data_IF_024451884809
#
_entry.id   IF_024451884809
#
_cell.length_a   1.000
_cell.length_b   1.000
_cell.length_c   1.000
_cell.angle_alpha   90.00
_cell.angle_beta   90.00
_cell.angle_gamma   90.00
#
_symmetry.space_group_name_H-M   'P 1'
#
loop_
_entity.id
_entity.type
_entity.pdbx_description
1 polymer ?
#
# COMPACT_ATOMS: atom_id res chain seq x y z
N UNK A 1 37.23 4.20 6.15
CA UNK A 1 36.03 4.06 7.35
C UNK A 1 35.13 3.51 6.94
N UNK A 2 34.25 2.64 7.52
CA UNK A 2 32.94 1.76 7.71
C UNK A 2 31.42 3.39 7.87
N UNK A 3 30.86 3.59 7.51
CA UNK A 3 29.99 4.23 7.63
C UNK A 3 29.30 3.80 8.44
N UNK A 4 29.13 3.84 9.59
CA UNK A 4 28.20 3.04 10.47
C UNK A 4 26.66 3.80 9.96
N UNK A 5 25.57 2.59 9.27
CA UNK A 5 24.59 3.02 9.09
C UNK A 5 23.76 3.85 10.29
N UNK A 6 23.17 4.83 9.55
CA UNK A 6 22.23 5.74 11.06
C UNK A 6 21.38 5.16 11.02
N UNK A 7 20.92 4.54 12.05
CA UNK A 7 19.94 3.86 12.83
C UNK A 7 18.81 4.54 13.54
N UNK A 8 17.72 4.64 13.07
CA UNK A 8 16.52 5.55 13.67
C UNK A 8 15.98 4.57 14.66
N UNK A 9 15.55 4.72 16.08
CA UNK A 9 14.60 3.63 16.10
C UNK A 9 13.41 4.54 17.58
N UNK A 10 12.11 3.65 17.29
CA UNK A 10 10.96 4.55 17.37
C UNK A 10 9.86 3.42 17.96
N UNK A 11 8.90 4.06 19.05
CA UNK A 11 8.03 2.91 19.42
C UNK A 11 6.13 3.86 18.82
N UNK A 12 5.70 3.51 18.00
CA UNK A 12 4.42 3.92 17.58
C UNK A 12 3.24 2.76 17.52
N UNK A 13 1.93 3.48 17.12
CA UNK A 13 0.83 2.57 17.15
C UNK A 13 1.13 2.24 15.57
N UNK A 14 0.34 1.22 15.12
CA UNK A 14 -0.10 0.93 13.74
C UNK A 14 -0.94 0.18 13.53
N UNK A 15 -1.96 0.59 12.78
CA UNK A 15 -3.05 0.15 11.55
C UNK A 15 -2.27 -0.90 10.66
N UNK A 16 -3.50 -1.91 10.24
CA UNK A 16 -2.90 -2.69 9.20
C UNK A 16 -3.30 -2.11 7.74
N UNK A 17 -2.58 -1.86 6.70
CA UNK A 17 -2.82 -1.20 5.84
C UNK A 17 -3.36 -2.38 4.30
N UNK A 18 -4.63 -2.92 4.39
CA UNK A 18 -5.25 -4.05 3.45
C UNK A 18 -6.02 -3.68 2.35
N UNK A 19 -5.59 -1.65 1.86
CA UNK A 19 -5.93 -1.82 0.60
C UNK A 19 -5.27 -1.96 -0.13
N UNK A 20 -4.16 -1.71 0.27
CA UNK A 20 -2.54 -2.07 -0.75
C UNK A 20 -2.53 -3.47 -1.38
N UNK A 21 -3.30 -4.76 -1.38
CA UNK A 21 -2.85 -5.71 -1.51
C UNK A 21 -4.17 -6.24 -2.76
N UNK A 22 -2.97 -6.23 -3.61
CA UNK A 22 -3.37 -5.88 -5.11
C UNK A 22 -3.72 -7.12 -5.93
N UNK A 23 -3.48 -8.02 -4.97
CA UNK A 23 -4.43 -9.88 -5.58
C UNK A 23 -2.67 -10.43 -6.44
N UNK A 24 -1.92 -9.80 -6.21
CA UNK A 24 -0.51 -10.99 -6.29
C UNK A 24 -0.20 -11.71 -5.64
N UNK A 25 0.50 -13.22 -6.43
CA UNK A 25 0.69 -14.56 -5.80
C UNK A 25 -0.95 -14.91 -5.54
N UNK A 26 -1.31 -14.85 -6.30
CA UNK A 26 -2.62 -15.65 -5.73
C UNK A 26 -3.52 -14.87 -4.53
N UNK A 27 -3.07 -14.14 -3.73
CA UNK A 27 -3.79 -13.23 -2.48
C UNK A 27 -4.80 -12.89 -3.67
N UNK A 28 -5.64 -12.56 -1.78
CA UNK A 28 -7.24 -11.80 -2.18
C UNK A 28 -6.66 -10.41 -2.46
N UNK A 29 -7.55 -9.94 -3.50
CA UNK A 29 -7.30 -8.22 -3.61
C UNK A 29 -8.35 -7.64 -2.61
N UNK A 30 -8.04 -6.44 -2.67
CA UNK A 30 -8.37 -5.42 -1.36
C UNK A 30 -9.76 -4.82 -2.61
N UNK A 31 -9.73 -4.52 -3.66
CA UNK A 31 -10.50 -4.40 -4.43
C UNK A 31 -10.86 -4.89 -5.59
N UNK A 32 -12.07 -5.81 -5.72
CA UNK A 32 -12.62 -5.92 -6.94
C UNK A 32 -14.15 -5.23 -7.36
N UNK A 33 -14.10 -5.67 -8.49
CA UNK A 33 -15.48 -4.75 -9.58
C UNK A 33 -16.37 -5.21 -9.31
N UNK A 34 -16.93 -6.32 -8.78
CA UNK A 34 -18.20 -6.96 -8.01
C UNK A 34 -18.07 -6.83 -6.62
N UNK A 35 -17.22 -5.88 -6.28
CA UNK A 35 -17.12 -5.34 -4.35
C UNK A 35 -17.17 -6.77 -3.74
N UNK A 36 -16.43 -8.25 -4.55
CA UNK A 36 -16.45 -8.92 -3.35
C UNK A 36 -15.17 -9.14 -2.56
N UNK A 37 -13.75 -7.94 -2.97
CA UNK A 37 -12.65 -7.94 -2.14
C UNK A 37 -12.51 -8.06 -0.73
N UNK A 38 -11.10 -8.13 -0.27
CA UNK A 38 -10.61 -7.75 1.31
C UNK A 38 -11.65 -6.63 1.76
N UNK A 39 -11.53 -5.66 1.03
CA UNK A 39 -12.07 -4.18 1.43
C UNK A 39 -13.27 -3.84 0.44
N UNK A 40 -14.22 -3.11 0.82
CA UNK A 40 -15.58 -2.73 0.64
C UNK A 40 -15.01 -1.78 -0.59
N UNK A 41 -15.59 -1.52 -1.84
CA UNK A 41 -15.63 -0.31 -2.93
C UNK A 41 -15.12 1.17 -1.94
N UNK A 42 -16.31 1.15 -1.65
CA UNK A 42 -16.70 2.49 -0.50
C UNK A 42 -15.48 2.82 0.00
N UNK A 43 -14.56 1.86 0.78
CA UNK A 43 -13.10 2.25 1.13
C UNK A 43 -12.65 3.34 0.27
N UNK A 44 -12.22 2.68 -0.60
CA UNK A 44 -11.42 3.59 -2.12
C UNK A 44 -12.10 4.50 -2.86
N UNK A 45 -12.87 4.93 -2.09
CA UNK A 45 -14.34 5.90 -2.68
C UNK A 45 -14.78 5.82 -3.93
N UNK A 46 -14.91 4.22 -4.15
CA UNK A 46 -15.52 3.84 -5.27
C UNK A 46 -17.16 3.39 -5.10
N UNK A 47 -17.87 2.99 -5.99
CA UNK A 47 -19.08 2.27 -5.32
C UNK A 47 -19.59 1.93 -7.40
N UNK A 48 -20.76 1.05 -6.93
CA UNK A 48 -21.53 0.23 -8.60
C UNK A 48 -22.51 1.26 -8.45
N UNK A 49 -22.36 1.82 -10.44
CA UNK A 49 -23.50 2.40 -10.54
C UNK A 49 -24.16 1.61 -12.25
N UNK A 50 -24.86 1.56 -12.05
CA UNK A 50 -25.66 0.76 -13.67
C UNK A 50 -24.58 -0.25 -13.45
N UNK A 51 -24.18 -1.08 -12.77
CA UNK A 51 -23.38 -2.03 -13.23
C UNK A 51 -22.09 -1.96 -13.39
N UNK A 52 -21.75 -0.66 -13.44
CA UNK A 52 -20.08 -0.48 -13.41
C UNK A 52 -19.60 0.40 -12.46
N UNK A 53 -18.27 -0.24 -11.83
CA UNK A 53 -17.37 0.20 -10.97
C UNK A 53 -17.42 1.99 -11.28
N UNK A 54 -17.51 2.63 -10.89
CA UNK A 54 -17.24 4.28 -10.53
C UNK A 54 -16.56 5.21 -9.45
N UNK A 55 -15.87 6.10 -9.84
CA UNK A 55 -15.48 6.89 -8.03
C UNK A 55 -16.51 7.56 -8.11
N UNK A 56 -17.12 7.61 -6.58
CA UNK A 56 -18.33 8.18 -5.88
C UNK A 56 -17.60 9.33 -5.34
N UNK A 57 -16.33 9.26 -4.93
CA UNK A 57 -15.92 10.69 -4.21
C UNK A 57 -14.94 10.80 -4.88
N UNK A 58 -14.68 12.48 -4.96
CA UNK A 58 -13.17 13.10 -5.80
C UNK A 58 -12.12 12.81 -5.85
N UNK A 59 -11.68 12.10 -4.21
CA UNK A 59 -9.99 11.50 -4.11
C UNK A 59 -9.81 9.95 -4.40
N UNK A 60 -11.25 9.19 -4.86
CA UNK A 60 -11.07 7.91 -4.98
C UNK A 60 -9.44 7.95 -6.18
N UNK A 61 -9.29 8.75 -7.50
CA UNK A 61 -8.12 9.07 -8.18
C UNK A 61 -6.83 9.04 -7.51
N UNK A 62 -6.91 9.41 -6.14
CA UNK A 62 -5.42 9.42 -5.48
C UNK A 62 -5.41 8.22 -4.89
N UNK A 63 -5.99 7.08 -4.80
CA UNK A 63 -6.42 5.65 -4.21
C UNK A 63 -5.94 4.92 -5.22
N UNK A 64 -6.33 4.32 -5.96
CA UNK A 64 -6.82 3.62 -7.44
C UNK A 64 -5.62 3.85 -8.63
N UNK A 65 -5.53 2.89 -9.52
CA UNK A 65 -5.31 2.99 -10.34
C UNK A 65 -6.58 3.45 -12.15
N UNK A 66 -6.53 4.45 -12.32
CA UNK A 66 -7.60 4.93 -13.36
C UNK A 66 -6.95 4.45 -14.92
N UNK A 67 -8.46 4.39 -15.92
CA UNK A 67 -8.56 4.24 -17.26
C UNK A 67 -9.42 5.34 -17.48
N UNK A 68 -9.49 6.16 -18.50
CA UNK A 68 -10.42 6.96 -18.70
C UNK A 68 -11.55 7.69 -18.06
N UNK A 69 -10.84 8.20 -16.88
CA UNK A 69 -11.73 8.80 -15.44
C UNK A 69 -12.12 7.94 -14.68
N UNK A 70 -12.01 6.73 -14.63
CA UNK A 70 -12.86 5.50 -13.93
C UNK A 70 -11.62 4.57 -12.96
N UNK A 71 -12.50 4.18 -12.30
CA UNK A 71 -11.19 2.65 -12.08
C UNK A 71 -10.79 1.95 -12.96
N UNK A 72 -9.58 1.60 -13.07
CA UNK A 72 -9.15 0.32 -13.85
C UNK A 72 -9.43 -0.81 -13.25
N UNK A 73 -10.00 -1.62 -14.06
CA UNK A 73 -10.27 -2.94 -13.65
C UNK A 73 -9.23 -3.50 -14.41
N UNK A 74 -8.72 -4.50 -13.95
CA UNK A 74 -7.79 -5.40 -14.12
C UNK A 74 -7.84 -6.80 -14.96
N UNK A 75 -7.23 -7.99 -14.89
CA UNK A 75 -7.66 -9.04 -15.57
C UNK A 75 -8.44 -9.60 -13.92
N UNK A 76 -9.52 -10.50 -14.40
CA UNK A 76 -9.76 -11.11 -12.85
C UNK A 76 -10.88 -10.20 -12.06
N UNK A 77 -11.40 -9.11 -12.88
CA UNK A 77 -11.67 -8.31 -11.75
C UNK A 77 -11.21 -7.01 -10.94
N UNK A 78 -9.72 -7.09 -10.77
CA UNK A 78 -9.18 -6.73 -9.45
C UNK A 78 -8.75 -5.46 -9.60
N UNK A 79 -8.93 -4.20 -8.91
CA UNK A 79 -9.05 -2.43 -8.82
C UNK A 79 -7.51 -2.59 -7.70
N UNK A 80 -6.73 -1.85 -8.48
CA UNK A 80 -5.73 -1.99 -8.11
C UNK A 80 -5.31 -0.69 -7.05
N UNK A 81 -5.04 -0.57 -5.53
CA UNK A 81 -4.75 0.34 -4.81
C UNK A 81 -3.16 0.98 -5.27
N UNK A 82 -2.72 2.30 -5.64
CA UNK A 82 -1.50 2.80 -5.83
C UNK A 82 -1.01 2.65 -4.36
N UNK A 83 0.32 2.40 -4.50
CA UNK A 83 1.82 2.53 -3.69
C UNK A 83 2.55 3.29 -4.39
N UNK A 84 3.13 4.30 -3.63
CA UNK A 84 4.38 4.80 -4.81
C UNK A 84 5.14 4.88 -5.01
N UNK A 85 5.45 3.08 -4.66
CA UNK A 85 6.39 2.86 -5.65
C UNK A 85 6.38 1.78 -6.60
N UNK A 86 6.67 2.24 -7.30
CA UNK A 86 6.32 1.56 -9.05
C UNK A 86 7.42 0.24 -8.98
N UNK A 87 7.41 -1.01 -9.49
CA UNK A 87 8.40 -2.09 -8.98
C UNK A 87 9.29 -1.93 -10.43
N UNK A 88 10.55 -1.57 -11.03
CA UNK A 88 11.33 -0.97 -12.04
C UNK A 88 11.25 -2.28 -12.74
N UNK A 89 10.83 -2.22 -13.69
CA UNK A 89 10.60 -3.14 -15.12
C UNK A 89 9.24 -4.12 -15.28
N UNK A 90 8.65 -3.71 -14.02
CA UNK A 90 7.12 -4.13 -14.39
C UNK A 90 6.59 -3.62 -15.30
N UNK A 91 5.50 -3.58 -16.37
CA UNK A 91 4.67 -3.25 -17.34
C UNK A 91 3.68 -2.00 -16.48
N UNK A 92 3.23 -1.05 -17.47
CA UNK A 92 2.60 -0.23 -16.89
C UNK A 92 0.86 -0.69 -16.83
N UNK A 93 0.42 -1.89 -17.64
CA UNK A 93 -0.84 -2.38 -17.38
C UNK A 93 -0.95 -3.86 -16.35
N UNK A 94 -0.39 -3.70 -15.44
CA UNK A 94 -0.35 -4.81 -14.71
C UNK A 94 0.06 -4.58 -13.12
N UNK A 95 -0.61 -4.99 -12.17
CA UNK A 95 -0.74 -4.81 -10.60
C UNK A 95 0.20 -4.80 -10.10
N UNK A 96 1.15 -5.91 -10.94
CA UNK A 96 2.99 -6.14 -10.53
C UNK A 96 3.68 -4.89 -10.77
N UNK A 97 3.12 -3.70 -11.10
CA UNK A 97 3.38 -2.20 -10.92
C UNK A 97 3.60 -1.89 -9.57
N UNK A 98 2.49 -2.38 -8.77
CA UNK A 98 2.39 -1.48 -7.81
C UNK A 98 3.36 -2.77 -6.69
N UNK A 99 3.79 -2.33 -5.31
CA UNK A 99 4.28 -2.96 -4.11
C UNK A 99 2.88 -3.76 -3.56
N UNK A 100 2.72 -4.62 -3.42
CA UNK A 100 1.04 -5.77 -2.82
C UNK A 100 1.54 -5.81 -1.43
N UNK A 101 0.48 -5.27 -0.46
CA UNK A 101 0.50 -5.49 0.82
C UNK A 101 0.22 -6.87 1.38
N UNK A 102 -0.51 -8.12 0.02
CA UNK A 102 -1.01 -8.97 1.09
C UNK A 102 0.74 -10.21 1.05
N UNK A 103 1.71 -9.54 0.29
CA UNK A 103 2.76 -10.61 -0.01
C UNK A 103 4.17 -9.67 -0.01
N UNK A 104 4.36 -7.90 0.11
CA UNK A 104 5.40 -7.36 0.67
C UNK A 104 5.23 -7.14 1.93
N UNK A 105 6.19 -7.76 2.98
CA UNK A 105 6.42 -6.75 4.47
C UNK A 105 6.95 -5.24 4.30
N UNK A 106 6.09 -4.47 4.47
CA UNK A 106 6.52 -3.27 4.75
C UNK A 106 5.79 -2.55 5.90
N UNK A 107 6.55 -1.38 5.92
CA UNK A 107 5.64 -0.47 7.44
C UNK A 107 6.01 1.13 6.83
N UNK A 108 4.76 1.71 7.10
CA UNK A 108 4.92 3.25 6.78
C UNK A 108 5.15 3.71 8.52
N UNK A 109 6.18 4.88 8.34
CA UNK A 109 6.88 5.21 9.35
C UNK A 109 5.68 6.60 9.55
N UNK A 110 5.70 7.40 10.94
CA UNK A 110 5.10 8.65 10.68
C UNK A 110 5.87 9.40 10.42
N UNK A 111 5.22 10.55 9.53
CA UNK A 111 5.85 11.45 8.71
C UNK A 111 6.97 12.76 9.29
N UNK A 112 7.09 12.97 10.63
CA UNK A 112 7.98 13.15 11.72
C UNK A 112 9.66 12.54 11.33
N UNK A 113 9.66 10.56 11.33
CA UNK A 113 10.63 10.26 11.38
C UNK A 113 10.84 10.35 9.63
N UNK A 114 10.18 10.91 8.60
CA UNK A 114 10.46 10.85 7.79
C UNK A 114 11.31 12.14 7.20
N UNK A 115 10.76 13.47 7.72
CA UNK A 115 11.28 14.56 7.60
C UNK A 115 12.14 14.95 8.61
N UNK A 116 12.95 14.00 9.49
CA UNK A 116 13.92 14.58 10.47
C UNK A 116 14.75 13.45 10.70
N UNK A 117 14.96 12.09 9.76
CA UNK A 117 15.86 11.39 9.16
C UNK A 117 16.68 12.26 8.14
N UNK A 118 18.11 11.81 8.32
CA UNK A 118 18.87 12.63 7.05
C UNK A 118 18.75 11.36 5.77
N UNK A 119 18.48 12.00 5.05
CA UNK A 119 18.69 10.53 3.32
C UNK A 119 17.53 10.18 2.71
N UNK A 120 17.24 9.49 2.18
CA UNK A 120 16.24 8.58 1.69
C UNK A 120 15.36 7.96 2.78
N UNK A 121 14.31 8.08 3.28
CA UNK A 121 14.02 6.98 4.21
C UNK A 121 12.78 5.70 3.29
N UNK A 122 11.62 6.37 2.67
CA UNK A 122 10.84 5.58 1.57
C UNK A 122 11.94 4.76 1.13
N UNK A 123 11.82 2.78 1.12
CA UNK A 123 12.22 2.03 0.09
C UNK A 123 13.61 1.69 1.30
N UNK A 124 14.18 2.56 2.35
CA UNK A 124 14.52 1.86 3.12
C UNK A 124 14.55 0.59 3.64
N UNK A 125 15.66 -0.62 4.35
CA UNK A 125 14.94 -1.53 5.08
C UNK A 125 14.55 -0.94 7.08
N UNK A 126 13.94 -1.79 7.07
CA UNK A 126 13.14 -1.49 8.49
C UNK A 126 13.23 -2.90 9.09
N UNK A 127 13.20 -3.06 10.79
CA UNK A 127 12.59 -4.15 11.31
C UNK A 127 11.34 -3.78 12.09
N UNK A 128 10.25 -4.58 11.98
CA UNK A 128 9.21 -3.94 13.29
C UNK A 128 9.21 -5.52 14.39
N UNK A 129 9.28 -4.91 15.34
CA UNK A 129 8.75 -5.98 16.03
C UNK A 129 7.64 -5.88 17.20
N UNK A 130 6.93 -6.41 17.28
CA UNK A 130 5.66 -6.65 18.42
C UNK A 130 5.51 -7.63 19.21
N UNK A 131 5.33 -7.78 20.52
CA UNK A 131 5.47 -8.85 21.32
C UNK A 131 6.31 -10.04 20.87
N UNK A 132 7.75 -9.32 21.04
CA UNK A 132 8.89 -10.62 21.22
C UNK A 132 9.30 -10.94 19.56
N UNK A 133 7.85 -10.78 18.33
CA UNK A 133 7.92 -11.33 17.03
C UNK A 133 8.64 -9.55 16.42
N UNK A 134 9.45 -10.18 15.27
CA UNK A 134 10.13 -9.39 14.10
C UNK A 134 10.42 -9.84 12.93
N UNK A 135 9.86 -8.78 11.98
CA UNK A 135 9.62 -8.80 10.66
C UNK A 135 10.54 -8.26 10.28
N UNK A 136 11.44 -8.47 8.83
CA UNK A 136 12.06 -7.24 7.96
C UNK A 136 11.42 -6.97 6.87
N UNK A 137 11.39 -5.95 6.67
CA UNK A 137 10.33 -4.92 5.81
C UNK A 137 11.18 -4.19 5.21
N UNK A 138 10.57 -3.09 4.39
CA UNK A 138 10.64 -2.11 3.72
C UNK A 138 9.23 -0.95 4.43
N UNK A 139 10.27 0.30 4.53
CA UNK A 139 9.65 1.12 4.49
C UNK A 139 8.18 2.06 3.08
N UNK A 140 7.18 1.73 3.39
CA UNK A 140 6.35 1.92 2.36
C UNK A 140 6.30 3.69 2.53
N UNK A 141 4.97 3.93 1.58
CA UNK A 141 4.33 4.96 1.74
C UNK A 141 2.56 4.76 1.77
N UNK A 142 2.58 6.25 3.02
CA UNK A 142 1.21 6.26 3.57
C UNK A 142 0.45 6.89 3.58
N UNK A 143 -0.63 7.65 4.24
CA UNK A 143 -1.28 8.81 4.76
C UNK A 143 -0.09 9.70 5.65
N UNK A 144 -0.45 11.01 5.13
CA UNK A 144 1.21 12.21 5.83
C UNK A 144 -0.01 12.33 7.18
N UNK A 145 -1.08 11.66 7.70
CA UNK A 145 -1.78 12.31 9.00
C UNK A 145 -1.85 11.17 10.08
N UNK A 146 -1.21 9.88 9.71
CA UNK A 146 -1.17 8.93 10.55
C UNK A 146 0.17 8.41 11.28
N UNK A 147 -0.57 7.78 12.89
CA UNK A 147 1.10 7.31 13.72
C UNK A 147 1.75 6.11 12.54
N UNK A 148 1.13 5.35 12.02
CA UNK A 148 1.93 4.23 11.59
C UNK A 148 0.90 2.92 10.63
N UNK A 149 1.49 2.19 9.68
CA UNK A 149 0.63 1.52 8.82
C UNK A 149 1.61 0.32 8.80
N UNK A 150 1.35 -0.94 8.54
CA UNK A 150 2.05 -2.49 8.61
C UNK A 150 1.20 -3.12 6.90
N UNK A 151 2.11 -3.59 6.71
CA UNK A 151 1.27 -4.07 5.75
C UNK A 151 0.84 -5.97 6.04
N UNK A 152 -0.69 -6.21 5.46
CA UNK A 152 -0.58 -7.96 5.83
C UNK A 152 -0.05 -8.52 6.16
N UNK A 153 1.48 -8.78 5.30
CA UNK A 153 2.74 -9.73 5.33
C UNK A 153 3.34 -8.94 6.24
N UNK A 154 3.43 -8.13 6.83
CA UNK A 154 4.12 -8.02 8.16
C UNK A 154 3.62 -8.06 9.20
N UNK A 155 2.31 -8.29 9.34
CA UNK A 155 0.89 -8.57 10.58
C UNK A 155 1.28 -9.60 11.07
#
# INVERSE_FOLDING_TARGET
MVQRAKKVTFVADADIDADGANGQNDARAAYMADDSGSEALANGGMGIRHGEVVGIADWFKDIVAIENGKPKIFPGGVIVSKTAYHIRGEQEDTPKRYVDAATVPYVIVPPVIIQRTTGVVRGCFARVTYKGNSVDCMIGDGPHKKIGEISIAAA
#
